data_IF_961003326195
#
_entry.id   IF_961003326195
#
_cell.length_a   1.000
_cell.length_b   1.000
_cell.length_c   1.000
_cell.angle_alpha   90.00
_cell.angle_beta   90.00
_cell.angle_gamma   90.00
#
_symmetry.space_group_name_H-M   'P 1'
#
loop_
_entity.id
_entity.type
_entity.pdbx_description
1 polymer ?
#
# COMPACT_ATOMS: atom_id res chain seq x y z
N UNK A 1 17.26 -7.34 -13.70
CA UNK A 1 16.76 -7.47 -12.75
C UNK A 1 15.65 -6.20 -12.99
N UNK A 2 14.47 -6.59 -12.31
CA UNK A 2 13.91 -5.80 -12.40
C UNK A 2 13.73 -4.02 -12.19
N UNK A 3 14.82 -4.13 -11.27
CA UNK A 3 15.27 -2.33 -10.81
C UNK A 3 16.05 -1.48 -12.02
N UNK A 4 16.58 -2.88 -12.72
CA UNK A 4 17.34 -1.77 -13.82
C UNK A 4 16.10 -1.61 -15.01
N UNK A 5 15.14 -1.97 -15.20
CA UNK A 5 14.12 -2.19 -16.47
C UNK A 5 13.51 -0.88 -15.82
N UNK A 6 13.06 -0.65 -13.90
CA UNK A 6 12.39 0.20 -13.71
C UNK A 6 13.02 1.73 -13.37
N UNK A 7 14.64 1.70 -14.24
CA UNK A 7 15.07 2.58 -13.72
C UNK A 7 15.68 3.17 -12.09
N UNK A 8 15.46 2.16 -11.46
CA UNK A 8 16.07 2.05 -10.26
C UNK A 8 17.69 2.37 -10.16
N UNK A 9 17.72 2.69 -9.25
CA UNK A 9 19.53 2.03 -9.08
C UNK A 9 20.27 1.21 -8.13
N UNK A 10 18.80 0.27 -7.43
CA UNK A 10 18.69 0.12 -6.00
C UNK A 10 17.95 -1.43 -6.14
N UNK A 11 18.33 -2.55 -5.94
CA UNK A 11 17.28 -3.60 -5.86
C UNK A 11 16.47 -3.60 -4.62
N UNK A 12 16.45 -2.48 -3.66
CA UNK A 12 16.08 -2.43 -2.70
C UNK A 12 14.32 -1.66 -3.17
N UNK A 13 14.05 -1.49 -3.94
CA UNK A 13 13.22 -0.56 -4.31
C UNK A 13 13.28 -0.39 -5.88
N UNK A 14 11.66 -0.98 -6.89
CA UNK A 14 11.36 -1.05 -8.17
C UNK A 14 10.08 -1.06 -8.34
N UNK A 15 9.87 -1.33 -9.68
CA UNK A 15 8.63 -1.55 -10.14
C UNK A 15 8.72 -2.35 -11.56
N UNK A 16 7.45 -3.23 -11.74
CA UNK A 16 7.22 -3.97 -12.87
C UNK A 16 5.91 -4.21 -12.82
N UNK A 17 5.75 -4.14 -14.39
CA UNK A 17 4.03 -4.50 -14.80
C UNK A 17 3.83 -5.44 -15.12
N UNK A 18 2.85 -6.74 -14.96
CA UNK A 18 2.29 -7.96 -15.17
C UNK A 18 0.60 -7.95 -15.12
N UNK A 19 -0.01 -8.25 -16.38
CA UNK A 19 -0.99 -8.57 -16.08
C UNK A 19 -1.82 -7.53 -16.14
N UNK A 20 -2.03 -6.27 -16.32
CA UNK A 20 -3.01 -5.00 -16.42
C UNK A 20 -2.75 -4.40 -15.06
N UNK A 21 -1.35 -4.65 -14.32
CA UNK A 21 -1.04 -3.95 -12.75
C UNK A 21 0.41 -3.54 -12.84
N UNK A 22 0.59 -2.24 -12.55
CA UNK A 22 2.14 -1.86 -12.18
C UNK A 22 1.73 -2.41 -10.95
N UNK A 23 3.27 -2.74 -10.41
CA UNK A 23 3.81 -3.13 -9.35
C UNK A 23 4.54 -1.87 -8.79
N UNK A 24 4.54 -1.36 -7.51
CA UNK A 24 5.68 -0.98 -6.94
C UNK A 24 5.77 -1.06 -5.92
N UNK A 25 7.50 -1.73 -5.82
CA UNK A 25 8.41 -1.82 -3.92
C UNK A 25 9.03 -1.38 -3.79
N UNK A 26 8.33 -0.64 -2.69
CA UNK A 26 8.81 0.03 -1.94
C UNK A 26 10.29 -0.13 -0.73
N UNK A 27 11.44 0.44 -0.68
CA UNK A 27 12.22 0.05 0.83
C UNK A 27 11.61 1.03 1.73
N UNK A 28 11.35 -0.15 2.38
CA UNK A 28 11.28 1.03 4.48
C UNK A 28 12.43 1.14 4.91
N UNK A 29 13.71 0.30 4.27
CA UNK A 29 15.06 0.27 4.83
C UNK A 29 16.04 1.12 4.35
N UNK A 30 15.49 2.00 3.23
CA UNK A 30 16.74 2.98 2.93
C UNK A 30 15.67 4.72 2.96
N UNK A 31 16.65 5.39 2.69
CA UNK A 31 16.57 6.68 2.51
C UNK A 31 15.25 6.47 1.60
N UNK A 32 14.12 7.53 2.12
CA UNK A 32 12.90 7.47 1.43
C UNK A 32 12.46 9.25 1.99
N UNK A 33 13.04 10.09 2.60
CA UNK A 33 12.81 11.48 2.49
C UNK A 33 12.58 12.32 0.80
N UNK A 34 11.95 13.27 0.80
CA UNK A 34 11.67 14.08 -0.44
C UNK A 34 13.33 14.44 -1.12
N UNK A 35 14.23 14.20 -0.72
CA UNK A 35 15.95 14.14 -1.08
C UNK A 35 16.22 12.95 -1.65
N UNK A 36 16.09 12.27 -1.20
CA UNK A 36 16.51 10.32 -1.53
C UNK A 36 16.34 10.23 -3.04
N UNK A 37 17.26 9.23 -3.19
CA UNK A 37 17.17 8.75 -4.55
C UNK A 37 15.92 7.93 -4.89
N UNK A 38 15.35 7.35 -3.59
CA UNK A 38 13.84 6.05 -3.82
C UNK A 38 13.00 7.01 -3.94
N UNK A 39 12.38 8.28 -3.70
CA UNK A 39 11.77 9.31 -3.62
C UNK A 39 12.10 9.74 -5.03
N UNK A 40 12.94 10.26 -5.08
CA UNK A 40 12.79 10.89 -6.84
C UNK A 40 12.06 9.72 -8.12
N UNK A 41 12.81 8.82 -7.57
CA UNK A 41 12.72 8.10 -8.31
C UNK A 41 11.13 7.10 -8.34
N UNK A 42 10.29 7.04 -7.27
CA UNK A 42 8.85 6.80 -6.93
C UNK A 42 7.82 8.13 -7.43
N UNK A 43 8.71 9.15 -7.49
CA UNK A 43 7.68 10.42 -7.93
C UNK A 43 7.85 10.08 -9.56
N UNK A 44 9.05 9.72 -10.33
CA UNK A 44 9.27 9.63 -11.74
C UNK A 44 8.51 8.10 -12.45
N UNK A 45 8.60 7.26 -12.12
CA UNK A 45 8.01 6.51 -11.61
C UNK A 45 6.61 6.37 -12.04
N UNK A 46 5.74 6.42 -11.16
CA UNK A 46 4.39 6.93 -11.04
C UNK A 46 3.54 7.97 -12.14
N UNK A 47 4.53 8.72 -12.27
CA UNK A 47 4.27 9.74 -13.89
C UNK A 47 4.14 9.24 -15.11
N UNK A 48 5.31 8.30 -15.06
CA UNK A 48 5.26 7.32 -16.52
C UNK A 48 3.71 5.91 -16.58
N UNK A 49 2.99 6.05 -15.40
CA UNK A 49 2.18 4.87 -15.31
C UNK A 49 0.91 5.38 -16.45
N UNK A 50 1.17 4.64 -17.48
CA UNK A 50 -0.45 4.28 -18.88
C UNK A 50 -1.26 3.59 -18.05
N UNK A 51 -2.38 3.80 -17.38
CA UNK A 51 -3.48 3.66 -17.06
C UNK A 51 -4.25 2.80 -17.71
N UNK A 52 -4.58 3.35 -19.54
CA UNK A 52 -5.16 2.82 -20.17
C UNK A 52 -4.20 1.05 -20.20
N UNK A 53 -2.97 0.97 -20.40
CA UNK A 53 -2.02 -0.87 -20.27
C UNK A 53 -2.23 -0.87 -18.68
N UNK A 54 -2.33 -0.20 -17.73
CA UNK A 54 -1.87 -0.97 -16.32
C UNK A 54 -3.02 0.22 -15.67
N UNK A 55 -4.46 -0.33 -15.42
CA UNK A 55 -5.07 0.04 -15.04
C UNK A 55 -5.54 0.00 -13.58
N UNK A 56 -4.57 -1.12 -12.73
CA UNK A 56 -4.30 -0.74 -11.35
C UNK A 56 -2.89 -0.71 -11.45
N UNK A 57 -2.70 0.18 -9.87
CA UNK A 57 -1.59 0.66 -9.12
C UNK A 57 -1.29 -0.35 -8.22
N UNK A 58 -0.27 -1.11 -7.79
CA UNK A 58 -0.11 -1.72 -6.08
C UNK A 58 0.67 -1.61 -5.67
N UNK A 59 1.08 -1.16 -4.99
CA UNK A 59 2.39 -0.62 -4.07
C UNK A 59 2.86 -1.59 -2.55
N UNK A 60 4.10 -2.12 -2.42
CA UNK A 60 4.01 -2.85 -1.28
C UNK A 60 5.48 -2.16 -0.55
N UNK A 61 5.13 -2.96 0.31
CA UNK A 61 6.40 -2.05 1.33
C UNK A 61 6.63 -2.99 3.07
N UNK A 62 8.16 -3.14 3.68
CA UNK A 62 7.99 -3.87 4.22
C UNK A 62 6.88 -3.35 5.96
N UNK A 63 7.69 -2.13 6.17
CA UNK A 63 6.58 -1.58 7.70
C UNK A 63 5.52 -0.71 7.65
N UNK A 64 4.26 -0.99 7.94
CA UNK A 64 3.14 -0.49 7.35
C UNK A 64 2.66 0.54 8.13
N UNK A 65 2.13 1.51 7.36
CA UNK A 65 2.24 3.11 7.84
C UNK A 65 0.60 3.24 8.68
N UNK A 66 0.08 2.10 8.56
CA UNK A 66 -1.68 1.85 9.28
C UNK A 66 -1.23 0.41 9.80
N UNK A 67 -1.24 0.79 11.50
CA UNK A 67 -1.25 -0.42 12.53
C UNK A 67 -1.66 -0.30 13.29
N UNK A 68 -3.03 -0.98 14.05
CA UNK A 68 -3.51 -0.81 15.25
C UNK A 68 -2.76 -1.62 16.42
N UNK A 69 -1.77 -2.56 16.24
CA UNK A 69 -1.40 -3.68 16.83
C UNK A 69 0.25 -2.76 17.69
N UNK A 70 0.18 -3.31 18.89
CA UNK A 70 1.28 -2.38 19.76
C UNK A 70 2.59 -2.81 19.24
N UNK A 71 2.43 -3.73 18.46
CA UNK A 71 3.61 -4.19 17.69
C UNK A 71 4.17 -3.42 16.98
N UNK A 72 5.31 -2.60 16.86
CA UNK A 72 5.71 -1.59 15.83
C UNK A 72 4.56 -0.36 15.57
N UNK A 73 4.14 -0.14 16.08
CA UNK A 73 3.75 1.08 16.40
C UNK A 73 3.74 2.57 16.09
N UNK A 74 3.63 2.49 14.71
CA UNK A 74 4.36 4.52 14.53
C UNK A 74 5.63 4.36 13.79
N UNK A 75 6.15 2.77 13.70
CA UNK A 75 7.42 2.90 12.87
C UNK A 75 7.53 3.19 11.25
N UNK A 76 6.49 3.01 10.86
CA UNK A 76 6.34 3.67 9.34
C UNK A 76 5.41 5.33 9.16
N UNK A 77 5.70 5.66 10.55
CA UNK A 77 5.10 7.05 10.13
C UNK A 77 5.63 8.07 9.39
N UNK A 78 7.14 8.00 9.62
CA UNK A 78 8.11 9.13 8.75
C UNK A 78 7.94 8.85 7.35
N UNK A 79 7.61 7.76 6.97
CA UNK A 79 7.64 7.02 5.38
C UNK A 79 6.63 7.64 4.89
N UNK A 80 5.13 7.29 5.77
CA UNK A 80 3.66 7.44 5.08
C UNK A 80 3.92 9.04 5.05
N UNK A 81 4.84 9.99 6.24
CA UNK A 81 4.20 11.29 6.05
C UNK A 81 5.25 11.83 4.64
N UNK A 82 6.21 11.24 3.85
CA UNK A 82 7.35 11.18 3.35
C UNK A 82 6.32 11.10 1.98
N UNK A 83 5.76 9.67 1.85
CA UNK A 83 5.26 9.33 0.35
C UNK A 83 4.12 9.02 0.42
N UNK A 84 3.02 9.42 0.82
CA UNK A 84 1.43 9.48 1.00
C UNK A 84 0.59 9.89 -0.17
N UNK A 85 1.24 11.04 0.10
CA UNK A 85 1.04 12.03 -0.83
C UNK A 85 1.40 11.97 -2.16
N UNK A 86 2.67 11.29 -2.64
CA UNK A 86 2.84 10.57 -3.57
C UNK A 86 1.83 9.50 -4.29
N UNK A 87 1.57 8.71 -3.86
CA UNK A 87 0.40 7.52 -3.38
C UNK A 87 -0.80 7.79 -3.62
N UNK A 88 -1.36 8.63 -2.98
CA UNK A 88 -2.60 9.18 -3.47
C UNK A 88 -2.95 9.75 -4.41
N UNK A 89 -1.86 10.30 -4.87
CA UNK A 89 -2.07 11.66 -6.17
C UNK A 89 -2.04 10.64 -7.42
N UNK A 90 -1.34 9.50 -6.98
CA UNK A 90 -1.03 8.91 -8.11
C UNK A 90 -2.68 7.95 -8.47
N UNK A 91 -3.05 8.08 -7.53
CA UNK A 91 -4.43 6.85 -7.16
C UNK A 91 -3.52 5.41 -7.14
N UNK A 92 -2.99 5.00 -6.70
CA UNK A 92 -2.76 3.76 -6.44
C UNK A 92 -3.80 3.17 -5.15
N UNK A 93 -4.13 1.90 -5.84
CA UNK A 93 -5.29 0.82 -5.62
C UNK A 93 -5.15 0.25 -4.16
N UNK A 94 -4.21 -0.17 -3.90
CA UNK A 94 -3.63 -0.95 -2.65
C UNK A 94 -2.17 -1.03 -2.29
N UNK A 95 -2.09 -0.63 -0.85
CA UNK A 95 -0.82 -0.97 -0.45
C UNK A 95 -0.59 -2.31 0.53
N UNK A 96 0.15 -3.15 0.28
CA UNK A 96 0.86 -4.18 0.36
C UNK A 96 1.82 -4.29 2.04
N UNK A 97 1.74 -4.21 2.79
CA UNK A 97 2.74 -4.47 3.90
C UNK A 97 3.29 -5.94 4.73
N UNK A 98 4.34 -5.98 5.22
CA UNK A 98 4.42 -7.34 6.52
C UNK A 98 4.45 -6.61 7.32
N UNK A 99 5.76 -7.12 8.40
CA UNK A 99 6.47 -6.71 9.44
C UNK A 99 5.81 -7.01 10.59
N UNK A 100 4.09 -6.45 10.68
CA UNK A 100 3.87 -6.97 11.92
C UNK A 100 3.14 -8.24 11.49
N UNK A 101 3.27 -9.16 12.83
CA UNK A 101 2.79 -10.48 12.48
C UNK A 101 0.65 -10.64 12.89
N UNK A 102 0.57 -10.45 11.91
CA UNK A 102 -1.01 -10.56 12.03
C UNK A 102 -1.54 -9.78 10.81
N UNK A 103 -3.01 -9.84 10.25
CA UNK A 103 -3.55 -9.45 9.32
C UNK A 103 -4.72 -8.16 9.81
N UNK A 104 -4.43 -7.15 8.92
CA UNK A 104 -4.98 -5.85 9.35
C UNK A 104 -5.44 -5.54 7.79
N UNK A 105 -6.89 -4.82 7.45
CA UNK A 105 -7.53 -4.24 6.58
C UNK A 105 -7.59 -3.23 6.85
N UNK A 106 -7.63 -1.78 5.97
CA UNK A 106 -7.81 -0.44 6.29
C UNK A 106 -7.92 -0.11 4.99
N UNK A 107 -9.35 0.94 4.71
CA UNK A 107 -9.73 1.38 3.70
C UNK A 107 -10.41 3.09 4.17
N UNK A 108 -10.38 3.58 3.29
CA UNK A 108 -11.34 5.16 3.10
C UNK A 108 -11.44 5.09 1.79
N UNK A 109 -12.57 5.90 1.61
CA UNK A 109 -12.99 5.80 0.54
C UNK A 109 -12.63 6.11 -1.21
N UNK A 110 -11.50 7.59 -0.89
CA UNK A 110 -10.73 7.39 -1.83
C UNK A 110 -9.64 7.54 -2.26
N UNK A 111 -8.69 6.94 -0.71
CA UNK A 111 -7.41 6.38 -0.67
C UNK A 111 -7.34 4.82 -1.02
N UNK A 112 -5.72 4.68 -1.41
CA UNK A 112 -5.65 3.43 -1.57
C UNK A 112 -6.16 2.42 -0.08
N UNK A 113 -6.26 0.92 -0.28
CA UNK A 113 -6.94 0.15 0.65
C UNK A 113 -5.54 -0.06 1.05
N UNK A 114 -4.66 -0.18 2.50
CA UNK A 114 -3.38 -1.24 3.34
C UNK A 114 -3.98 -1.87 4.33
N UNK A 115 -3.35 -3.15 3.71
CA UNK A 115 -3.51 -4.40 3.87
C UNK A 115 -1.59 -4.95 4.48
N UNK A 116 -1.97 -5.46 5.73
CA UNK A 116 -0.95 -5.91 6.65
C UNK A 116 -1.11 -7.35 6.58
N UNK A 117 0.00 -7.57 6.04
CA UNK A 117 0.01 -9.47 5.85
C UNK A 117 1.67 -10.12 6.20
N UNK A 118 1.69 -9.69 7.34
CA UNK A 118 3.12 -10.43 8.40
C UNK A 118 3.05 -11.74 8.65
N UNK A 119 1.40 -12.21 8.88
CA UNK A 119 1.43 -13.40 9.34
C UNK A 119 1.94 -14.21 8.87
N UNK A 120 3.05 -14.83 7.72
CA UNK A 120 3.47 -15.29 7.55
C UNK A 120 4.15 -16.96 7.81
N UNK A 121 4.23 -17.05 9.50
CA UNK A 121 4.36 -17.80 10.24
C UNK A 121 5.75 -18.19 10.41
N UNK A 122 6.41 -17.12 10.99
CA UNK A 122 7.50 -17.23 11.66
C UNK A 122 7.58 -17.69 12.66
N UNK A 123 8.86 -17.51 13.58
CA UNK A 123 9.32 -18.02 14.54
C UNK A 123 8.46 -17.57 15.88
N UNK A 124 8.48 -15.61 15.21
CA UNK A 124 8.32 -15.18 16.24
C UNK A 124 7.17 -15.35 17.01
N UNK A 125 6.22 -15.64 16.78
CA UNK A 125 4.45 -15.76 16.82
C UNK A 125 3.73 -14.19 16.38
N UNK A 126 2.91 -14.48 16.72
CA UNK A 126 1.49 -13.67 16.44
C UNK A 126 2.01 -11.89 17.04
N UNK A 127 1.67 -11.11 16.62
CA UNK A 127 1.30 -9.99 17.02
C UNK A 127 -0.30 -9.82 17.81
N UNK A 128 -0.82 -10.20 19.21
CA UNK A 128 -1.92 -10.06 19.52
C UNK A 128 -2.64 -9.29 20.09
N UNK A 129 -1.88 -7.79 20.13
CA UNK A 129 -2.72 -6.58 21.03
C UNK A 129 -3.31 -5.57 20.23
N UNK A 130 -4.16 -5.86 19.67
CA UNK A 130 -4.92 -4.41 18.37
C UNK A 130 -5.57 -3.15 19.87
N UNK A 131 -5.18 -1.84 19.10
CA UNK A 131 -6.02 -1.23 19.83
C UNK A 131 -7.21 -0.73 20.04
N UNK A 132 -7.72 -0.24 20.82
CA UNK A 132 -9.40 -0.36 21.09
C UNK A 132 -9.63 1.28 21.75
N UNK A 133 -10.91 2.23 21.35
CA UNK A 133 -11.54 1.26 20.13
C UNK A 133 -10.77 1.63 18.74
N UNK A 134 -11.27 0.33 17.77
CA UNK A 134 -10.17 0.64 16.36
C UNK A 134 -10.47 1.64 15.55
N UNK A 135 -9.71 2.40 15.28
CA UNK A 135 -10.03 3.48 13.83
C UNK A 135 -11.21 3.43 13.54
N UNK A 136 -11.69 4.66 12.90
CA UNK A 136 -12.93 4.06 11.82
C UNK A 136 -11.93 3.82 10.59
N UNK A 137 -11.32 3.75 10.28
CA UNK A 137 -10.73 3.25 9.00
C UNK A 137 -10.23 2.20 8.86
N UNK A 138 -9.93 1.49 10.27
CA UNK A 138 -9.89 -0.23 10.25
C UNK A 138 -11.00 -1.22 10.05
N UNK A 139 -10.99 -1.97 9.00
CA UNK A 139 -12.00 -2.80 8.36
C UNK A 139 -12.23 -4.26 9.09
N UNK A 140 -10.94 -4.81 9.06
CA UNK A 140 -10.50 -5.76 9.74
C UNK A 140 -9.12 -6.07 10.43
N UNK A 141 -8.88 -7.10 11.78
CA UNK A 141 -8.33 -7.43 12.34
C UNK A 141 -8.26 -8.95 12.69
N UNK A 142 -7.34 -9.73 12.35
CA UNK A 142 -6.79 -10.65 12.75
C UNK A 142 -5.30 -11.29 13.34
N UNK A 143 -4.91 -11.69 14.14
CA UNK A 143 -3.93 -12.64 14.88
C UNK A 143 -4.02 -14.23 14.20
N UNK A 144 -3.59 -14.21 13.45
CA UNK A 144 -3.61 -15.21 13.07
C UNK A 144 -2.46 -15.46 11.60
N UNK A 145 -2.26 -16.79 11.68
CA UNK A 145 -1.45 -16.77 10.33
C UNK A 145 -1.74 -17.03 8.84
N UNK A 146 -1.56 -16.46 7.78
CA UNK A 146 -2.37 -17.05 6.67
C UNK A 146 -1.69 -16.35 5.52
N UNK A 147 -2.56 -16.12 4.24
CA UNK A 147 -1.80 -15.56 3.06
C UNK A 147 -3.20 -14.97 2.39
N UNK A 148 -2.49 -14.01 1.38
CA UNK A 148 -3.46 -13.17 0.84
C UNK A 148 -3.32 -13.73 -0.70
N UNK A 149 -4.44 -13.61 -1.35
CA UNK A 149 -4.76 -13.66 -2.98
C UNK A 149 -5.80 -12.42 -3.63
N UNK A 150 -4.90 -11.81 -3.87
CA UNK A 150 -5.42 -10.82 -5.27
C UNK A 150 -5.74 -11.30 -6.18
N UNK A 151 -7.16 -11.33 -6.81
CA UNK A 151 -7.39 -11.45 -8.30
C UNK A 151 -7.72 -9.91 -8.88
N UNK A 152 -7.03 -9.48 -10.07
CA UNK A 152 -7.67 -8.64 -10.92
C UNK A 152 -8.62 -9.43 -12.21
N UNK A 153 -9.68 -8.77 -12.09
CA UNK A 153 -10.21 -9.30 -12.69
C UNK A 153 -10.89 -8.60 -14.66
N UNK A 154 -10.59 -7.09 -13.96
CA UNK A 154 -10.65 -6.33 -15.51
C UNK A 154 -9.84 -4.90 -14.66
N UNK A 155 -10.57 -3.94 -15.71
CA UNK A 155 -9.84 -2.51 -15.19
C UNK A 155 -10.30 -1.82 -14.63
N UNK A 156 -11.40 -2.09 -13.54
CA UNK A 156 -12.11 -2.04 -12.29
C UNK A 156 -12.59 -2.72 -11.62
N UNK A 157 -12.16 -3.85 -11.74
CA UNK A 157 -12.33 -4.92 -10.17
C UNK A 157 -11.55 -5.55 -10.06
N UNK A 158 -11.33 -5.80 -8.97
CA UNK A 158 -10.56 -6.81 -8.62
C UNK A 158 -10.88 -7.50 -7.19
N UNK A 159 -10.59 -8.77 -7.26
CA UNK A 159 -11.42 -9.36 -5.29
C UNK A 159 -9.95 -9.39 -4.45
N UNK A 160 -9.86 -8.92 -3.08
CA UNK A 160 -9.23 -9.96 -2.39
C UNK A 160 -9.75 -10.58 -1.64
N UNK A 161 -8.85 -11.51 -0.97
CA UNK A 161 -9.32 -12.49 0.23
C UNK A 161 -8.31 -12.47 0.68
N UNK A 162 -8.14 -13.20 2.09
CA UNK A 162 -7.32 -13.03 2.78
C UNK A 162 -7.35 -14.50 3.76
N UNK A 163 -6.69 -15.77 3.32
CA UNK A 163 -7.26 -16.98 4.35
C UNK A 163 -6.12 -16.98 5.22
N UNK A 164 -7.55 -16.98 6.38
CA UNK A 164 -6.47 -18.31 7.61
C UNK A 164 -5.52 -19.21 7.65
N UNK A 165 -4.68 -19.47 7.74
CA UNK A 165 -4.13 -21.17 7.73
C UNK A 165 -4.37 -22.23 9.08
N UNK A 166 -5.86 -22.14 8.58
CA UNK A 166 -6.60 -23.92 9.85
C UNK A 166 -5.61 -24.95 9.42
N UNK A 167 -5.18 -25.81 10.35
CA UNK A 167 -5.13 -27.40 9.97
C UNK A 167 -5.97 -28.03 9.76
N UNK A 168 -6.25 -28.77 8.40
CA UNK A 168 -5.39 -29.11 7.09
C UNK A 168 -5.27 -28.10 5.62
N UNK A 169 -6.89 -27.11 5.80
CA UNK A 169 -7.36 -26.15 4.72
C UNK A 169 -7.22 -24.68 5.12
N UNK A 170 -6.86 -23.85 4.08
CA UNK A 170 -7.15 -23.03 4.57
C UNK A 170 -8.09 -22.17 4.23
N UNK A 171 -8.90 -21.29 5.20
CA UNK A 171 -10.37 -20.35 5.05
C UNK A 171 -10.02 -19.14 4.81
N UNK A 172 -11.04 -18.51 4.09
CA UNK A 172 -11.28 -17.74 3.71
C UNK A 172 -11.91 -16.84 4.99
N UNK A 173 -11.30 -15.58 5.79
CA UNK A 173 -12.33 -15.10 7.17
C UNK A 173 -12.06 -13.91 6.45
N UNK A 174 -11.11 -13.29 5.78
CA UNK A 174 -11.79 -11.77 5.05
C UNK A 174 -11.86 -11.50 3.65
N UNK A 175 -12.48 -10.59 3.21
CA UNK A 175 -12.65 -10.44 1.54
C UNK A 175 -12.93 -9.78 1.61
N UNK A 176 -12.85 -8.93 -0.19
CA UNK A 176 -13.67 -7.38 0.18
C UNK A 176 -13.57 -7.45 -1.95
N UNK A 177 -14.53 -7.03 -2.68
CA UNK A 177 -13.99 -7.00 -3.92
C UNK A 177 -13.83 -5.20 -4.07
N UNK A 178 -12.83 -4.87 -4.61
CA UNK A 178 -11.97 -4.11 -4.96
C UNK A 178 -12.54 -2.71 -6.23
N UNK A 179 -12.97 -1.95 -6.06
CA UNK A 179 -13.14 -0.94 -7.33
C UNK A 179 -11.69 0.10 -7.79
N UNK A 180 -10.72 -0.33 -8.93
CA UNK A 180 -9.92 0.75 -9.14
C UNK A 180 -10.09 2.06 -8.91
N UNK A 181 -9.36 2.94 -8.44
CA UNK A 181 -9.51 4.22 -8.25
C UNK A 181 -9.16 5.12 -9.44
N UNK A 182 -8.45 4.69 -9.88
CA UNK A 182 -8.78 5.78 -11.70
C UNK A 182 -9.78 5.45 -12.59
N UNK A 183 -10.72 4.10 -11.98
CA UNK A 183 -11.89 4.11 -12.58
C UNK A 183 -13.04 4.73 -11.98
N UNK A 184 -12.78 5.21 -10.26
CA UNK A 184 -13.81 5.66 -9.87
C UNK A 184 -14.14 7.24 -9.77
N UNK A 185 -15.43 7.47 -10.32
CA UNK A 185 -16.07 8.44 -10.25
C UNK A 185 -16.53 9.56 -9.46
N UNK A 186 -16.52 8.58 -8.06
CA UNK A 186 -16.76 9.14 -6.30
C UNK A 186 -15.43 9.99 -6.43
N UNK A 187 -14.65 9.39 -6.67
CA UNK A 187 -13.17 9.98 -6.28
C UNK A 187 -12.19 10.91 -7.10
N UNK A 188 -13.14 12.25 -7.61
CA UNK A 188 -12.39 13.19 -8.17
C UNK A 188 -11.24 13.59 -7.51
N UNK A 189 -10.26 13.97 -7.72
CA UNK A 189 -8.93 14.77 -7.61
C UNK A 189 -9.30 15.99 -7.84
N UNK A 190 -9.74 17.03 -6.47
CA UNK A 190 -9.36 18.43 -7.27
C UNK A 190 -8.26 18.97 -7.04
N UNK A 191 -7.57 19.43 -8.21
CA UNK A 191 -6.33 19.66 -8.62
C UNK A 191 -6.09 21.33 -8.26
N UNK A 192 -6.46 21.77 -6.42
CA UNK A 192 -6.17 22.43 -5.83
C UNK A 192 -4.49 22.47 -5.80
N UNK A 193 -3.80 23.15 -7.07
CA UNK A 193 -2.38 23.33 -6.79
C UNK A 193 -2.32 24.45 -6.01
N UNK A 194 -1.57 24.52 -4.73
CA UNK A 194 -0.92 25.24 -4.03
C UNK A 194 -0.09 25.75 -4.99
N UNK A 195 -0.41 27.10 -5.17
CA UNK A 195 0.33 28.48 -5.82
C UNK A 195 0.92 28.77 -4.86
N UNK A 196 1.77 29.33 -4.64
CA UNK A 196 2.66 30.41 -3.37
C UNK A 196 2.23 31.58 -3.25
N UNK A 197 1.85 31.55 -1.99
CA UNK A 197 1.13 33.17 -1.38
C UNK A 197 2.18 33.79 -1.87
N UNK A 198 2.69 34.73 -2.87
CA UNK A 198 3.41 35.91 -2.83
C UNK A 198 2.35 36.81 -1.83
N UNK A 199 2.77 37.46 -0.62
CA UNK A 199 2.95 38.38 -0.11
C UNK A 199 3.75 38.49 1.21
N UNK A 200 4.65 39.45 0.95
CA UNK A 200 5.96 40.05 2.32
C UNK A 200 6.61 41.16 1.39
N UNK A 201 6.05 42.35 1.55
CA UNK A 201 6.06 43.64 0.99
C UNK A 201 5.35 44.67 1.80
N UNK A 202 5.86 44.57 2.49
CA UNK A 202 5.27 46.05 3.48
C UNK A 202 5.91 46.02 4.78
#
# INVERSE_FOLDING_TARGET
>A
MPFEESGSRSNLYYSFSVAGVHVVMLGSYTDFDAGSAQYKWLHADLAKVDRARTPWIVALLHAPWYNTDSAHQGEGESMRKAMEGLLYQARVDIVFAGHVHAYERFGDQCGPVHMTVGDGGNREGFALTFEKPSPPISQFQEASFGHGRLRVVNETHAHWSWHRNDDPDSTIRDEVWLESLAASRACGVSLQAHAPSTSDEL
#
